data_IF_181049516390
#
_entry.id   IF_181049516390
#
_cell.length_a   1.000
_cell.length_b   1.000
_cell.length_c   1.000
_cell.angle_alpha   90.00
_cell.angle_beta   90.00
_cell.angle_gamma   90.00
#
_symmetry.space_group_name_H-M   'P 1'
#
loop_
_entity.id
_entity.type
_entity.pdbx_description
1 polymer ?
#
# COMPACT_ATOMS: atom_id res chain seq x y z
N UNK A 1 24.34 -1.53 5.48
CA UNK A 1 24.39 -0.38 5.56
C UNK A 1 25.75 0.16 5.12
N UNK A 2 26.13 1.14 4.40
CA UNK A 2 27.02 1.32 3.75
C UNK A 2 28.29 2.35 4.40
N UNK A 3 29.38 2.46 5.14
CA UNK A 3 29.73 3.24 6.12
C UNK A 3 30.93 4.06 5.10
N UNK A 4 30.87 5.31 3.75
CA UNK A 4 32.73 5.29 2.98
C UNK A 4 32.98 6.22 3.68
N UNK A 5 34.32 6.32 4.08
CA UNK A 5 35.32 6.96 4.50
C UNK A 5 35.75 8.36 3.52
N UNK A 6 35.57 9.34 3.99
CA UNK A 6 35.70 10.64 3.04
C UNK A 6 37.43 10.18 2.58
N UNK A 7 37.39 10.65 1.41
CA UNK A 7 39.19 10.75 0.89
C UNK A 7 40.30 11.46 2.12
N UNK A 8 40.96 10.23 2.03
CA UNK A 8 41.88 10.49 3.27
C UNK A 8 43.25 12.05 2.60
N UNK A 9 43.15 12.80 3.33
CA UNK A 9 44.27 13.54 2.53
C UNK A 9 45.51 13.49 3.19
N UNK A 10 46.08 12.73 4.36
CA UNK A 10 47.07 12.09 4.71
C UNK A 10 47.18 10.35 5.26
N UNK A 11 48.61 10.84 5.20
CA UNK A 11 48.94 9.22 5.46
C UNK A 11 48.32 8.96 6.71
N UNK A 12 47.53 7.84 6.95
CA UNK A 12 47.25 7.55 8.42
C UNK A 12 48.34 6.08 8.98
N UNK A 13 49.10 6.36 10.11
CA UNK A 13 49.80 5.35 10.03
C UNK A 13 49.62 3.72 10.77
N UNK A 14 49.70 2.74 10.74
CA UNK A 14 49.78 1.30 11.10
C UNK A 14 49.38 1.77 12.63
N UNK A 15 48.74 0.94 13.35
CA UNK A 15 48.69 0.80 14.81
C UNK A 15 47.93 2.57 15.78
N UNK A 16 47.65 3.55 14.69
CA UNK A 16 46.87 5.14 15.00
C UNK A 16 45.65 5.00 15.28
N UNK A 17 44.61 3.88 14.29
CA UNK A 17 43.41 4.41 14.18
C UNK A 17 42.82 3.04 15.26
N UNK A 18 41.84 3.28 16.22
CA UNK A 18 40.79 2.56 16.52
C UNK A 18 39.71 2.77 16.30
N UNK A 19 38.72 1.82 15.95
CA UNK A 19 37.14 2.74 15.55
C UNK A 19 36.56 1.02 16.65
N UNK A 20 35.56 1.72 17.06
CA UNK A 20 34.49 1.17 17.71
C UNK A 20 33.06 1.07 17.78
N UNK A 21 32.64 -0.18 17.43
CA UNK A 21 31.03 0.39 16.74
C UNK A 21 29.94 -0.53 17.68
N UNK A 22 29.06 0.02 18.30
CA UNK A 22 28.60 -0.72 19.53
C UNK A 22 27.22 -0.92 18.45
N UNK A 23 26.73 -2.21 17.78
CA UNK A 23 26.01 -2.06 16.68
C UNK A 23 24.30 -2.55 17.57
N UNK A 24 23.24 -2.41 16.97
CA UNK A 24 21.88 -2.20 17.72
C UNK A 24 21.75 -3.86 17.80
N UNK A 25 21.42 -4.41 19.09
CA UNK A 25 21.20 -6.32 19.45
C UNK A 25 20.11 -6.75 18.44
N UNK A 26 19.05 -5.78 17.53
CA UNK A 26 18.58 -6.74 17.00
C UNK A 26 18.49 -6.79 15.33
N UNK A 27 20.28 -6.24 15.62
CA UNK A 27 20.22 -6.74 13.97
C UNK A 27 21.16 -8.08 13.91
N UNK A 28 21.47 -9.05 12.76
CA UNK A 28 21.29 -10.04 12.52
C UNK A 28 22.09 -10.49 10.91
N UNK A 29 22.58 -11.50 11.49
CA UNK A 29 23.47 -12.32 9.67
C UNK A 29 24.12 -10.62 9.14
N UNK A 30 24.78 -10.29 10.27
CA UNK A 30 26.20 -9.62 10.61
C UNK A 30 27.32 -10.02 9.29
N UNK A 31 27.91 -8.91 8.19
CA UNK A 31 28.95 -9.19 7.61
C UNK A 31 29.52 -8.24 7.34
N UNK A 32 30.84 -8.34 7.66
CA UNK A 32 31.57 -7.35 7.82
C UNK A 32 32.98 -7.59 6.82
N UNK A 33 33.23 -6.19 5.78
CA UNK A 33 33.85 -6.48 5.02
C UNK A 33 35.14 -4.99 5.15
N UNK A 34 36.21 -5.08 5.04
CA UNK A 34 36.93 -4.15 5.27
C UNK A 34 38.12 -4.51 4.32
N UNK A 35 38.90 -3.23 3.95
CA UNK A 35 40.23 -3.19 3.18
C UNK A 35 40.98 -3.54 3.63
N UNK A 36 42.29 -4.45 2.59
CA UNK A 36 43.48 -5.08 3.47
C UNK A 36 44.03 -4.81 4.90
N UNK A 37 44.25 -2.92 4.84
CA UNK A 37 44.90 -2.72 6.30
C UNK A 37 44.67 -3.06 7.62
N UNK A 38 43.03 -3.35 7.20
CA UNK A 38 42.40 -3.35 8.85
C UNK A 38 42.50 -4.42 8.97
N UNK A 39 42.47 -5.02 10.48
CA UNK A 39 41.92 -6.07 11.51
C UNK A 39 40.36 -6.04 11.71
N UNK A 40 39.08 -6.78 11.69
CA UNK A 40 38.51 -6.49 12.45
C UNK A 40 37.40 -7.57 13.08
N UNK A 41 37.52 -7.63 14.45
CA UNK A 41 37.12 -8.33 15.62
C UNK A 41 35.78 -7.87 15.75
N UNK A 42 34.78 -9.07 15.72
CA UNK A 42 33.11 -8.64 16.19
C UNK A 42 33.14 -9.68 17.19
N UNK A 43 32.06 -9.54 18.09
CA UNK A 43 31.86 -10.00 19.22
C UNK A 43 30.33 -10.19 19.31
N UNK A 44 29.84 -11.29 18.99
CA UNK A 44 28.55 -11.21 18.60
C UNK A 44 27.37 -11.20 19.90
N UNK A 45 28.03 -11.67 21.11
CA UNK A 45 27.42 -11.54 22.32
C UNK A 45 27.04 -10.14 23.15
N UNK A 46 27.84 -9.22 22.74
CA UNK A 46 27.82 -7.79 22.89
C UNK A 46 27.31 -6.84 21.70
N UNK A 47 27.34 -7.21 20.81
CA UNK A 47 27.21 -6.91 19.28
C UNK A 47 28.36 -5.90 19.14
N UNK A 48 29.51 -5.78 19.95
CA UNK A 48 30.51 -5.17 19.41
C UNK A 48 31.55 -5.21 18.00
N UNK A 49 31.82 -4.46 17.56
CA UNK A 49 32.77 -4.34 16.18
C UNK A 49 34.06 -3.19 16.92
N UNK A 50 35.19 -3.96 16.59
CA UNK A 50 36.63 -3.63 16.72
C UNK A 50 37.45 -3.05 15.86
N UNK A 51 37.64 -2.48 15.42
CA UNK A 51 38.42 -2.06 14.07
C UNK A 51 39.90 -1.13 14.45
N UNK A 52 40.80 -2.01 13.86
CA UNK A 52 42.37 -1.12 13.59
C UNK A 52 42.79 -1.68 12.68
N UNK A 53 43.48 -0.60 12.52
CA UNK A 53 44.57 -0.42 11.09
C UNK A 53 45.79 -1.07 11.35
N UNK A 54 45.68 -2.35 12.26
CA UNK A 54 46.97 -3.16 12.62
C UNK A 54 47.51 -3.78 11.64
N UNK A 55 47.17 -4.54 10.44
CA UNK A 55 47.77 -4.69 9.40
C UNK A 55 48.66 -3.55 8.13
N UNK A 56 48.35 -2.28 8.22
CA UNK A 56 48.97 -1.30 7.18
C UNK A 56 48.49 -0.24 7.51
N UNK A 57 49.45 0.52 7.04
CA UNK A 57 49.18 2.32 6.87
C UNK A 57 47.65 2.56 6.34
N UNK A 58 47.46 3.26 6.12
CA UNK A 58 46.37 4.01 5.63
C UNK A 58 46.85 4.98 4.40
N UNK A 59 46.84 4.83 3.26
CA UNK A 59 47.67 5.44 2.42
C UNK A 59 46.79 6.78 2.02
N UNK A 60 47.14 7.73 1.93
CA UNK A 60 46.48 8.83 1.54
C UNK A 60 46.35 8.59 -0.42
N UNK A 61 45.05 9.29 -0.65
CA UNK A 61 44.32 9.16 -1.56
C UNK A 61 43.98 7.46 -2.18
N UNK A 62 44.49 6.58 -1.09
CA UNK A 62 44.02 5.11 -1.58
C UNK A 62 42.08 5.13 -1.17
N UNK A 63 41.63 3.94 -1.68
CA UNK A 63 40.57 4.06 -0.81
C UNK A 63 40.81 2.99 0.78
N UNK A 64 40.24 3.27 1.61
CA UNK A 64 40.07 2.60 2.66
C UNK A 64 38.34 2.73 3.36
N UNK A 65 37.88 1.56 4.07
CA UNK A 65 36.60 1.18 3.99
C UNK A 65 36.21 0.17 4.75
N UNK A 66 35.42 0.11 5.68
CA UNK A 66 34.96 -0.67 6.42
C UNK A 66 33.45 -0.83 5.79
N UNK A 67 32.73 -1.76 5.55
CA UNK A 67 30.80 -1.94 5.25
C UNK A 67 30.72 -2.88 5.94
N UNK A 68 29.44 -2.51 6.35
CA UNK A 68 28.94 -3.47 7.67
C UNK A 68 27.37 -3.64 7.15
N UNK A 69 27.16 -4.89 6.80
CA UNK A 69 25.89 -5.28 6.09
C UNK A 69 25.00 -6.34 7.29
N UNK A 70 24.05 -5.90 7.61
CA UNK A 70 22.92 -6.52 8.73
C UNK A 70 21.90 -6.59 8.03
N UNK A 71 21.43 -7.88 8.82
CA UNK A 71 20.05 -7.84 8.77
C UNK A 71 19.02 -7.18 9.81
N UNK A 72 17.43 -6.31 9.57
CA UNK A 72 16.53 -5.89 10.15
C UNK A 72 15.80 -6.80 10.25
N UNK A 73 15.94 -8.54 10.61
CA UNK A 73 14.86 -9.12 10.59
C UNK A 73 14.01 -9.37 11.55
N UNK A 74 14.99 -8.87 13.03
CA UNK A 74 14.33 -9.25 14.58
C UNK A 74 14.11 -7.29 14.34
N UNK A 75 14.02 -6.48 13.68
CA UNK A 75 13.17 -5.22 14.12
C UNK A 75 12.25 -5.19 13.33
N UNK A 76 11.39 -4.82 14.69
CA UNK A 76 9.83 -4.18 14.26
C UNK A 76 9.56 -3.36 13.23
N UNK A 77 8.45 -3.53 12.11
CA UNK A 77 7.85 -2.50 11.44
C UNK A 77 8.11 -1.09 12.39
N UNK A 78 8.37 -0.03 11.61
CA UNK A 78 8.04 1.39 12.03
C UNK A 78 9.29 1.65 13.28
N UNK A 79 10.18 0.54 13.33
CA UNK A 79 11.05 0.82 14.41
C UNK A 79 12.30 1.61 13.78
N UNK A 80 13.05 2.84 14.55
CA UNK A 80 14.36 2.76 14.14
C UNK A 80 15.98 2.39 14.84
N UNK A 81 16.51 2.00 13.88
CA UNK A 81 18.24 1.29 14.61
C UNK A 81 19.00 2.75 13.95
N UNK A 82 20.00 2.95 15.38
CA UNK A 82 20.47 4.02 15.40
C UNK A 82 22.19 3.54 15.31
N UNK A 83 23.12 3.88 14.69
CA UNK A 83 24.12 4.06 14.73
C UNK A 83 24.96 4.99 14.99
N UNK A 84 26.12 4.83 16.08
CA UNK A 84 26.76 5.74 16.17
C UNK A 84 28.36 5.02 16.66
N UNK A 85 29.56 4.87 15.90
CA UNK A 85 30.98 4.51 15.69
C UNK A 85 31.54 5.33 16.60
N UNK A 86 32.86 4.95 17.14
CA UNK A 86 33.86 5.79 17.90
C UNK A 86 34.92 5.44 17.32
N UNK A 87 35.18 6.71 16.58
CA UNK A 87 37.18 6.94 16.41
C UNK A 87 38.03 7.23 17.25
N UNK A 88 38.92 6.71 17.67
CA UNK A 88 39.90 6.88 18.48
C UNK A 88 39.23 7.77 19.80
N UNK A 89 38.38 6.91 19.81
CA UNK A 89 37.43 7.29 21.16
C UNK A 89 35.92 8.75 20.89
N UNK A 90 36.56 8.99 20.08
CA UNK A 90 35.64 10.24 19.15
C UNK A 90 34.38 9.71 19.04
N UNK A 91 32.96 10.28 18.68
CA UNK A 91 31.84 9.68 18.24
C UNK A 91 32.04 10.35 16.66
N UNK A 92 31.45 9.39 15.66
CA UNK A 92 31.30 9.90 14.97
C UNK A 92 29.69 10.51 15.03
N UNK A 93 29.19 10.79 13.34
CA UNK A 93 28.14 11.66 13.44
C UNK A 93 26.84 10.49 13.50
N UNK A 94 25.34 10.30 14.40
CA UNK A 94 24.40 9.09 14.25
C UNK A 94 24.15 9.12 13.09
N UNK A 95 23.72 7.81 12.59
CA UNK A 95 23.05 7.49 11.60
C UNK A 95 21.91 6.62 12.28
N UNK A 96 19.80 6.82 11.38
CA UNK A 96 19.55 6.33 11.63
C UNK A 96 18.90 5.41 10.42
N UNK A 97 18.14 4.33 10.95
CA UNK A 97 17.38 3.93 9.73
C UNK A 97 15.94 3.14 10.18
N UNK A 98 15.18 3.13 9.86
CA UNK A 98 13.77 2.98 9.79
C UNK A 98 13.56 1.52 9.29
N UNK A 99 12.82 0.44 9.59
CA UNK A 99 12.54 -0.56 9.16
C UNK A 99 10.86 -0.24 8.73
N UNK A 100 10.51 -1.09 7.70
CA UNK A 100 9.55 -0.62 7.17
C UNK A 100 8.39 -2.21 6.58
N UNK A 101 7.40 -2.32 6.95
CA UNK A 101 6.47 -3.21 5.44
C UNK A 101 6.40 -2.53 4.86
N UNK A 102 6.06 -3.46 3.81
CA UNK A 102 5.53 -2.88 2.45
C UNK A 102 3.97 -3.39 2.33
N UNK A 103 3.36 -2.69 2.20
CA UNK A 103 1.73 -2.57 1.46
C UNK A 103 1.19 -2.47 0.36
N UNK A 104 1.27 -3.55 -0.40
CA UNK A 104 0.31 -3.36 -1.55
C UNK A 104 -0.92 -3.40 -2.09
N UNK A 105 -1.77 -2.45 -2.57
CA UNK A 105 -2.64 -2.46 -2.48
C UNK A 105 -2.96 -2.80 -4.39
N UNK A 106 -4.21 -3.86 -4.63
CA UNK A 106 -4.59 -4.99 -5.61
C UNK A 106 -5.81 -3.85 -6.00
N UNK A 107 -6.04 -3.56 -7.11
CA UNK A 107 -7.90 -3.38 -7.15
C UNK A 107 -8.13 -4.42 -8.45
N UNK A 108 -8.93 -5.30 -7.54
CA UNK A 108 -9.74 -6.39 -8.72
C UNK A 108 -11.38 -6.28 -9.00
N UNK A 109 -11.95 -6.56 -10.07
CA UNK A 109 -13.24 -7.07 -9.94
C UNK A 109 -13.69 -8.29 -10.19
N UNK A 110 -14.93 -8.27 -9.69
CA UNK A 110 -15.77 -9.91 -9.45
C UNK A 110 -15.64 -10.33 -11.00
N UNK A 111 -15.66 -9.47 -12.66
CA UNK A 111 -15.12 -10.02 -13.31
C UNK A 111 -14.14 -9.26 -14.27
N UNK A 112 -12.96 -9.87 -13.88
CA UNK A 112 -11.78 -9.67 -14.72
C UNK A 112 -11.81 -9.39 -15.96
N UNK A 113 -11.89 -7.85 -15.99
CA UNK A 113 -11.65 -6.75 -17.23
C UNK A 113 -10.39 -5.95 -16.84
N UNK A 114 -9.39 -6.06 -17.67
CA UNK A 114 -8.35 -5.17 -16.74
C UNK A 114 -8.54 -3.61 -17.59
N UNK A 115 -8.90 -3.43 -18.36
CA UNK A 115 -9.55 -2.39 -19.22
C UNK A 115 -10.62 -1.31 -17.61
N UNK A 116 -11.35 -2.23 -16.93
CA UNK A 116 -12.20 -1.37 -15.63
C UNK A 116 -11.24 -1.25 -14.71
N UNK A 117 -10.19 -1.67 -14.45
CA UNK A 117 -9.57 -2.03 -12.87
C UNK A 117 -8.62 -0.34 -13.05
N UNK A 118 -8.28 0.43 -13.92
CA UNK A 118 -7.68 1.26 -14.18
C UNK A 118 -8.74 3.34 -13.83
N UNK A 119 -7.96 3.92 -13.41
CA UNK A 119 -9.07 5.23 -13.07
C UNK A 119 -9.92 5.11 -11.52
N UNK A 120 -9.80 4.15 -10.59
CA UNK A 120 -10.47 4.30 -9.58
C UNK A 120 -9.43 5.07 -8.49
N UNK A 121 -10.14 5.87 -7.83
CA UNK A 121 -9.78 6.64 -7.03
C UNK A 121 -9.65 6.49 -5.34
N UNK A 122 -8.39 6.11 -4.47
CA UNK A 122 -8.56 5.56 -3.36
C UNK A 122 -7.62 7.01 -2.63
N UNK A 123 -8.71 6.99 -1.37
CA UNK A 123 -8.18 7.60 -0.21
C UNK A 123 -7.48 7.05 0.91
N UNK A 124 -6.41 6.96 1.28
CA UNK A 124 -5.95 6.15 2.15
C UNK A 124 -5.61 7.34 3.75
N UNK A 125 -6.18 7.36 4.73
CA UNK A 125 -6.37 8.21 6.04
C UNK A 125 -5.59 6.95 7.45
N UNK A 126 -5.62 7.65 8.07
CA UNK A 126 -5.88 6.87 9.45
C UNK A 126 -6.88 6.52 9.88
N UNK A 127 -6.83 5.64 10.98
CA UNK A 127 -8.25 5.58 11.19
C UNK A 127 -8.80 6.50 12.38
N UNK A 128 -8.21 7.68 12.92
CA UNK A 128 -8.56 8.68 13.20
C UNK A 128 -9.02 9.81 11.72
N UNK A 129 -8.63 9.14 10.99
CA UNK A 129 -9.21 10.54 9.57
C UNK A 129 -7.76 11.19 9.01
N UNK A 130 -7.23 11.09 9.43
CA UNK A 130 -5.61 11.85 9.51
C UNK A 130 -4.65 11.48 8.21
N UNK A 131 -4.29 12.49 7.34
CA UNK A 131 -3.39 12.27 6.11
C UNK A 131 -2.57 11.06 6.84
N UNK A 132 -1.91 10.16 5.87
CA UNK A 132 -0.66 9.22 6.13
C UNK A 132 0.01 9.88 6.14
N UNK A 133 1.64 9.77 6.19
CA UNK A 133 2.62 9.90 6.23
C UNK A 133 3.44 8.22 5.67
N UNK A 134 3.89 8.32 4.55
CA UNK A 134 4.63 7.48 4.25
C UNK A 134 6.01 7.27 5.46
N UNK A 135 6.82 6.37 4.74
CA UNK A 135 8.07 6.12 5.60
C UNK A 135 9.36 7.47 5.61
N UNK A 136 8.97 8.01 4.37
CA UNK A 136 10.09 9.06 3.97
C UNK A 136 9.12 10.78 4.45
N UNK A 137 8.09 10.50 5.34
CA UNK A 137 7.36 11.72 5.70
C UNK A 137 6.84 12.55 4.45
N UNK A 138 6.79 11.82 3.48
CA UNK A 138 5.37 12.40 2.41
C UNK A 138 4.38 12.01 2.91
N UNK A 139 3.44 13.20 2.40
CA UNK A 139 2.02 12.70 2.69
C UNK A 139 1.53 11.57 1.55
N UNK A 140 1.45 10.80 1.98
CA UNK A 140 0.03 9.59 1.20
C UNK A 140 -1.81 10.41 1.14
N UNK A 141 -2.07 10.89 0.28
CA UNK A 141 -3.32 11.67 0.19
C UNK A 141 -4.56 10.88 -0.62
N UNK A 142 -4.31 11.02 -2.06
CA UNK A 142 -5.23 10.15 -2.55
C UNK A 142 -4.65 9.37 -3.97
N UNK A 143 -4.40 8.27 -4.09
CA UNK A 143 -4.01 7.47 -5.74
C UNK A 143 -4.78 7.08 -6.45
N UNK A 144 -4.54 6.79 -7.63
CA UNK A 144 -5.64 6.46 -9.15
C UNK A 144 -4.97 4.92 -9.34
N UNK A 145 -5.77 3.93 -9.71
CA UNK A 145 -5.47 2.70 -10.16
C UNK A 145 -4.83 2.98 -11.49
N UNK A 146 -3.56 2.51 -12.05
CA UNK A 146 -3.07 2.34 -13.56
C UNK A 146 -2.94 1.35 -13.98
N UNK A 147 -2.37 1.01 -15.41
CA UNK A 147 -2.62 -0.15 -16.32
C UNK A 147 -1.07 -0.92 -15.84
N UNK A 148 -0.59 -0.11 -15.06
CA UNK A 148 1.18 -0.20 -14.62
C UNK A 148 1.13 -1.28 -13.33
N UNK A 149 0.18 -1.63 -12.72
CA UNK A 149 0.47 -2.29 -11.82
C UNK A 149 -0.18 -2.03 -10.17
N UNK A 150 0.00 -3.22 -9.32
CA UNK A 150 -0.35 -2.53 -7.80
C UNK A 150 0.01 -1.64 -7.51
N UNK A 151 -0.16 -0.98 -6.57
CA UNK A 151 0.13 0.52 -6.03
C UNK A 151 0.38 0.53 -4.55
N UNK A 152 1.86 0.30 -4.57
CA UNK A 152 2.49 0.26 -3.32
C UNK A 152 2.81 1.40 -2.39
N UNK A 153 3.13 1.30 -0.93
CA UNK A 153 3.38 2.05 -0.03
C UNK A 153 4.14 1.80 1.13
N UNK A 154 4.71 2.19 1.44
CA UNK A 154 5.95 1.56 2.63
C UNK A 154 4.67 2.34 3.59
N UNK A 155 4.50 1.66 4.95
CA UNK A 155 3.60 2.12 5.71
C UNK A 155 3.92 1.98 7.03
N UNK A 156 4.14 2.27 8.33
CA UNK A 156 4.16 1.92 9.53
C UNK A 156 3.28 1.24 10.26
N UNK A 157 3.49 0.06 11.19
CA UNK A 157 2.27 0.13 11.80
C UNK A 157 1.09 0.66 12.32
N UNK A 158 0.27 0.18 12.66
CA UNK A 158 -1.38 0.82 12.72
C UNK A 158 -2.66 0.82 12.03
N UNK A 159 -3.45 1.41 12.79
CA UNK A 159 -4.74 1.14 11.58
C UNK A 159 -4.90 1.91 10.49
N UNK A 160 -5.41 1.71 9.54
CA UNK A 160 -5.79 2.59 8.26
C UNK A 160 -7.09 2.55 7.76
N UNK A 161 -7.70 3.42 6.67
CA UNK A 161 -9.16 3.22 6.13
C UNK A 161 -8.66 3.83 5.06
N UNK A 162 -8.78 2.77 3.77
CA UNK A 162 -8.62 2.84 2.40
C UNK A 162 -10.10 2.97 2.00
N UNK A 163 -10.46 4.32 1.64
CA UNK A 163 -11.89 4.67 1.31
C UNK A 163 -11.51 5.08 -0.23
N UNK A 164 -13.22 4.48 -0.93
CA UNK A 164 -12.56 4.58 -2.29
C UNK A 164 -13.58 6.39 -2.48
N UNK A 165 -13.12 6.87 -3.86
CA UNK A 165 -13.97 8.33 -3.64
C UNK A 165 -14.10 8.34 -5.16
N UNK A 166 -13.96 7.38 -6.21
CA UNK A 166 -14.52 7.65 -7.75
C UNK A 166 -13.93 6.22 -8.04
N UNK A 167 -15.39 5.51 -8.45
CA UNK A 167 -14.83 4.19 -9.19
C UNK A 167 -15.00 4.88 -10.34
N UNK A 168 -14.40 3.90 -11.42
CA UNK A 168 -13.87 4.15 -13.18
C UNK A 168 -14.47 2.62 -13.63
N UNK A 169 -16.04 2.98 -14.10
CA UNK A 169 -16.96 1.82 -14.68
C UNK A 169 -17.59 0.74 -13.18
N UNK A 170 -17.61 0.87 -11.93
CA UNK A 170 -18.05 0.02 -11.48
C UNK A 170 -19.15 1.12 -10.51
N UNK A 171 -19.65 0.13 -9.38
CA UNK A 171 -20.25 1.19 -8.14
C UNK A 171 -19.32 1.42 -7.01
N UNK A 172 -19.20 2.40 -7.00
CA UNK A 172 -18.58 3.29 -5.45
C UNK A 172 -18.49 2.31 -4.02
N UNK A 173 -17.69 1.25 -3.67
CA UNK A 173 -17.81 0.65 -2.30
C UNK A 173 -18.83 1.47 -1.25
N UNK A 174 -19.60 0.90 -0.92
CA UNK A 174 -20.35 1.31 0.60
C UNK A 174 -19.67 2.14 1.44
N UNK A 175 -18.45 1.21 2.49
CA UNK A 175 -18.16 0.98 3.39
C UNK A 175 -16.46 1.57 2.66
N UNK A 176 -15.51 1.86 3.86
CA UNK A 176 -14.37 2.05 3.57
C UNK A 176 -13.46 0.11 4.09
N UNK A 177 -12.74 -0.03 3.66
CA UNK A 177 -11.63 -1.10 3.78
C UNK A 177 -10.90 -0.41 5.09
N UNK A 178 -10.87 -1.15 6.13
CA UNK A 178 -9.91 -0.90 7.37
C UNK A 178 -9.37 -2.26 7.49
N UNK A 179 -7.88 -1.90 7.44
CA UNK A 179 -6.81 -2.75 7.85
C UNK A 179 -5.50 -2.14 8.92
N UNK A 180 -5.47 -3.34 9.74
CA UNK A 180 -4.71 -3.13 10.78
C UNK A 180 -3.21 -4.00 10.88
N UNK A 181 -2.57 -3.24 10.52
CA UNK A 181 -0.62 -3.77 10.19
C UNK A 181 0.06 -3.78 12.03
N UNK A 182 0.18 -5.16 12.06
CA UNK A 182 1.14 -5.40 14.02
C UNK A 182 2.41 -5.90 13.15
N UNK A 183 2.89 -5.18 14.17
CA UNK A 183 4.04 -6.36 14.33
C UNK A 183 4.40 -7.19 15.10
N UNK A 184 4.75 -8.55 15.04
CA UNK A 184 4.87 -9.22 15.72
C UNK A 184 6.17 -9.33 16.98
N UNK A 185 5.52 -9.97 17.82
CA UNK A 185 6.36 -10.12 18.86
C UNK A 185 5.78 -11.66 20.06
N UNK A 186 7.49 -11.88 20.32
CA UNK A 186 7.89 -13.62 20.64
C UNK A 186 7.06 -13.25 22.26
N UNK A 187 6.88 -14.56 22.51
CA UNK A 187 6.42 -14.38 24.44
C UNK A 187 7.03 -13.31 25.67
N UNK A 188 8.33 -13.11 25.43
CA UNK A 188 8.89 -12.02 26.31
C UNK A 188 8.93 -10.38 25.78
N UNK A 189 7.79 -10.28 24.48
CA UNK A 189 7.47 -9.01 24.58
C UNK A 189 8.58 -8.57 23.45
N UNK A 190 9.55 -8.79 23.01
CA UNK A 190 10.42 -8.70 21.87
C UNK A 190 9.83 -8.55 20.48
N UNK A 191 10.42 -7.71 19.59
CA UNK A 191 9.84 -7.80 17.97
C UNK A 191 10.83 -8.93 17.23
N UNK A 192 9.80 -9.69 16.66
CA UNK A 192 10.83 -10.83 15.86
C UNK A 192 10.85 -10.14 14.48
N UNK A 193 10.48 -8.98 14.62
CA UNK A 193 10.43 -8.36 12.92
C UNK A 193 9.79 -8.95 11.85
N UNK A 194 8.86 -9.97 11.99
CA UNK A 194 7.56 -9.71 11.75
C UNK A 194 6.51 -9.25 11.75
N UNK A 195 5.32 -9.02 11.12
CA UNK A 195 4.05 -8.24 10.59
C UNK A 195 3.04 -8.96 10.56
N UNK A 196 1.88 -9.08 11.04
CA UNK A 196 0.72 -9.16 9.83
C UNK A 196 0.14 -8.28 9.78
N UNK A 197 -1.24 -8.73 8.73
CA UNK A 197 -2.02 -7.24 8.26
C UNK A 197 -3.51 -8.27 8.40
N UNK A 198 -4.52 -7.69 8.91
CA UNK A 198 -5.84 -8.14 8.78
C UNK A 198 -6.87 -6.44 8.54
N UNK A 199 -7.95 -7.18 7.75
CA UNK A 199 -9.43 -6.34 7.41
C UNK A 199 -9.89 -5.99 8.85
N UNK A 200 -9.48 -5.32 9.58
CA UNK A 200 -10.23 -4.81 10.73
C UNK A 200 -11.60 -4.83 11.26
N UNK A 201 -12.19 -4.35 10.22
CA UNK A 201 -14.10 -3.96 9.90
C UNK A 201 -14.48 -4.96 9.25
N UNK A 202 -13.73 -6.24 9.07
CA UNK A 202 -14.62 -7.37 7.97
C UNK A 202 -15.45 -6.90 6.74
N UNK A 203 -14.48 -5.92 6.14
CA UNK A 203 -15.12 -5.04 4.79
C UNK A 203 -14.83 -6.45 3.51
N UNK A 204 -16.22 -7.20 3.08
CA UNK A 204 -16.01 -8.37 2.19
C UNK A 204 -15.33 -7.90 0.98
N UNK A 205 -14.65 -6.34 0.48
CA UNK A 205 -14.72 -5.82 -0.72
C UNK A 205 -13.04 -6.72 -0.63
N UNK A 206 -12.69 -6.00 0.87
CA UNK A 206 -11.29 -6.89 0.93
C UNK A 206 -11.06 -7.86 1.33
N UNK A 207 -9.41 -8.34 0.75
CA UNK A 207 -9.36 -10.00 1.00
C UNK A 207 -7.34 -9.88 0.91
N UNK A 208 -7.01 -10.53 1.78
CA UNK A 208 -5.80 -10.75 1.62
C UNK A 208 -4.90 -11.56 0.83
N UNK A 209 -4.06 -11.54 0.12
CA UNK A 209 -4.40 -12.85 -1.00
C UNK A 209 -3.13 -13.79 -0.76
N UNK A 210 -1.98 -12.74 -0.92
CA UNK A 210 -0.55 -13.65 -0.44
C UNK A 210 0.37 -12.98 0.43
N UNK A 211 0.90 -12.73 1.32
CA UNK A 211 1.78 -12.69 2.82
C UNK A 211 3.46 -12.89 1.81
N UNK A 212 3.82 -12.28 1.16
CA UNK A 212 5.68 -12.50 0.54
C UNK A 212 6.56 -12.06 1.34
N UNK A 213 7.81 -12.66 1.72
CA UNK A 213 8.80 -12.93 2.34
C UNK A 213 9.60 -12.46 1.10
N UNK A 214 10.23 -11.51 1.02
CA UNK A 214 10.76 -10.95 0.63
C UNK A 214 12.42 -10.60 0.24
N UNK A 215 13.37 -11.27 -0.45
CA UNK A 215 14.56 -11.45 -0.25
C UNK A 215 15.33 -10.40 0.53
N UNK A 216 14.88 -9.78 0.86
CA UNK A 216 15.61 -8.55 1.40
C UNK A 216 15.29 -8.74 3.42
N UNK A 217 14.18 -9.67 3.43
CA UNK A 217 13.38 -10.00 4.61
C UNK A 217 12.54 -8.78 4.64
N UNK A 218 12.04 -7.92 4.02
CA UNK A 218 10.66 -7.01 3.54
C UNK A 218 9.35 -8.00 3.88
N UNK A 219 8.51 -7.67 4.32
CA UNK A 219 7.21 -8.14 4.48
C UNK A 219 6.35 -7.44 3.80
N UNK A 220 5.53 -7.83 2.30
CA UNK A 220 4.90 -7.31 1.44
C UNK A 220 3.59 -7.94 1.78
N UNK A 221 2.60 -6.86 2.16
CA UNK A 221 1.58 -7.09 2.38
C UNK A 221 0.51 -7.10 1.15
N UNK A 222 -0.36 -8.21 0.47
CA UNK A 222 -1.11 -8.00 -0.61
C UNK A 222 -2.62 -7.78 -0.10
N UNK A 223 -3.23 -6.39 0.04
CA UNK A 223 -4.49 -6.12 -0.23
C UNK A 223 -5.24 -6.18 -1.74
N UNK A 224 -6.03 -7.18 -1.98
CA UNK A 224 -6.56 -6.84 -2.88
C UNK A 224 -8.12 -6.07 -2.22
N UNK A 225 -8.72 -5.77 -3.56
CA UNK A 225 -9.88 -4.90 -3.45
C UNK A 225 -10.73 -5.22 -4.56
N UNK A 226 -12.22 -6.05 -4.70
CA UNK A 226 -12.97 -6.54 -4.72
C UNK A 226 -13.89 -5.48 -5.29
N UNK A 227 -13.98 -4.57 -6.51
CA UNK A 227 -15.18 -3.96 -6.69
C UNK A 227 -15.68 -4.63 -7.93
N UNK A 228 -17.29 -4.20 -7.66
CA UNK A 228 -18.44 -4.44 -8.13
C UNK A 228 -19.10 -3.72 -9.36
N UNK A 229 -19.34 -5.13 -10.91
CA UNK A 229 -19.84 -3.82 -11.89
C UNK A 229 -20.56 -2.67 -11.52
N UNK A 230 -20.73 -1.55 -12.09
CA UNK A 230 -22.17 -0.41 -11.94
C UNK A 230 -22.92 -1.55 -12.92
N UNK A 231 -24.26 -2.00 -12.42
CA UNK A 231 -25.38 -2.27 -13.39
C UNK A 231 -25.63 -0.70 -14.58
N UNK A 232 -25.36 -0.87 -15.56
CA UNK A 232 -25.77 -0.01 -16.53
C UNK A 232 -27.07 -1.30 -16.48
N UNK A 233 -28.05 -0.29 -16.51
CA UNK A 233 -29.42 -0.65 -16.56
C UNK A 233 -29.76 -0.25 -18.14
N UNK A 234 -29.49 -1.35 -19.48
CA UNK A 234 -29.99 -1.09 -20.64
C UNK A 234 -30.77 0.23 -20.55
N UNK A 235 -30.34 1.36 -21.21
CA UNK A 235 -30.97 2.27 -21.81
C UNK A 235 -32.25 1.57 -22.59
N UNK A 236 -33.28 1.80 -22.00
CA UNK A 236 -34.55 1.53 -22.94
C UNK A 236 -35.07 2.40 -23.75
N UNK A 237 -34.17 2.88 -24.73
CA UNK A 237 -34.56 4.23 -25.75
C UNK A 237 -33.60 3.56 -26.93
N UNK A 238 -33.21 2.32 -27.50
CA UNK A 238 -33.20 1.29 -28.63
C UNK A 238 -34.16 2.05 -29.34
N UNK A 239 -34.25 1.56 -30.80
CA UNK A 239 -35.50 2.14 -31.96
C UNK A 239 -36.85 1.23 -31.44
N UNK A 240 -36.76 -0.01 -30.61
CA UNK A 240 -38.74 0.18 -29.81
C UNK A 240 -39.73 1.63 -29.16
N UNK A 241 -38.94 2.48 -28.67
CA UNK A 241 -39.61 3.61 -28.16
C UNK A 241 -39.99 4.65 -29.29
N UNK A 242 -39.33 4.66 -30.20
CA UNK A 242 -39.90 5.19 -30.85
C UNK A 242 -40.68 4.73 -32.30
N UNK A 243 -41.11 3.69 -32.09
CA UNK A 243 -42.37 2.81 -32.48
C UNK A 243 -43.58 2.59 -31.86
N UNK A 244 -43.55 2.80 -30.36
CA UNK A 244 -44.74 2.48 -29.74
C UNK A 244 -45.19 3.70 -29.92
N UNK A 245 -44.18 5.02 -29.45
CA UNK A 245 -44.99 5.96 -29.39
C UNK A 245 -46.05 6.81 -30.15
N UNK A 246 -45.12 6.48 -31.78
CA UNK A 246 -45.77 6.58 -33.51
C UNK A 246 -47.14 5.43 -33.49
N UNK A 247 -47.20 4.66 -33.15
CA UNK A 247 -48.40 4.09 -32.98
C UNK A 247 -49.42 4.77 -32.13
N UNK A 248 -48.77 5.16 -30.96
CA UNK A 248 -50.15 5.98 -29.91
C UNK A 248 -50.30 7.21 -30.50
N UNK A 249 -49.51 7.87 -31.13
CA UNK A 249 -50.33 8.74 -31.82
C UNK A 249 -51.23 8.87 -32.91
N UNK A 250 -50.63 7.97 -33.44
CA UNK A 250 -51.96 7.40 -34.72
C UNK A 250 -53.28 6.72 -34.11
N UNK A 251 -53.11 6.47 -33.29
CA UNK A 251 -54.58 5.89 -32.36
C UNK A 251 -55.16 6.75 -31.48
N UNK A 252 -54.28 7.61 -31.32
CA UNK A 252 -54.50 9.23 -30.77
C UNK A 252 -55.86 9.73 -31.64
N UNK A 253 -55.01 10.46 -32.76
CA UNK A 253 -55.21 11.35 -33.88
C UNK A 253 -56.65 10.38 -34.58
N UNK A 254 -56.93 9.29 -34.85
CA UNK A 254 -58.06 8.20 -35.05
C UNK A 254 -59.24 8.71 -33.98
N UNK A 255 -59.29 8.58 -32.61
CA UNK A 255 -59.96 9.06 -31.57
C UNK A 255 -60.30 10.17 -31.86
N UNK A 256 -59.78 10.90 -32.09
CA UNK A 256 -60.15 12.66 -32.20
C UNK A 256 -60.71 13.12 -33.66
N UNK A 257 -60.31 12.22 -34.61
CA UNK A 257 -61.65 12.07 -35.82
C UNK A 257 -62.80 11.46 -35.62
N UNK A 258 -62.65 10.35 -34.84
CA UNK A 258 -64.35 9.78 -34.83
C UNK A 258 -64.71 10.65 -33.50
N UNK A 259 -64.37 11.25 -32.43
CA UNK A 259 -65.30 12.16 -31.63
C UNK A 259 -65.28 13.32 -32.30
N UNK A 260 -64.73 13.95 -33.50
CA UNK A 260 -65.34 15.21 -34.49
C UNK A 260 -66.20 15.01 -35.40
N UNK A 261 -66.51 13.51 -35.81
CA UNK A 261 -67.11 12.88 -36.67
C UNK A 261 -68.78 12.30 -36.30
N UNK A 262 -68.53 12.27 -34.82
CA UNK A 262 -69.93 12.28 -34.02
C UNK A 262 -70.64 10.94 -34.04
N UNK A 263 -69.74 10.15 -34.29
CA UNK A 263 -70.34 8.42 -34.86
C UNK A 263 -70.30 7.62 -33.54
N UNK A 264 -69.95 8.31 -32.20
CA UNK A 264 -69.33 7.44 -31.27
C UNK A 264 -70.54 7.23 -29.83
N UNK A 265 -71.56 7.79 -29.78
CA UNK A 265 -72.77 7.52 -28.85
C UNK A 265 -73.80 6.83 -28.94
N UNK A 266 -73.90 5.43 -28.83
CA UNK A 266 -75.27 4.58 -28.72
C UNK A 266 -75.91 5.10 -27.26
N UNK A 267 -76.30 6.11 -27.15
CA UNK A 267 -77.20 5.79 -25.34
C UNK A 267 -77.86 4.62 -25.07
N UNK A 268 -77.40 3.46 -24.13
CA UNK A 268 -78.13 2.31 -23.85
C UNK A 268 -79.18 3.24 -22.80
N UNK A 269 -80.39 2.68 -23.42
CA UNK A 269 -81.52 2.86 -22.69
C UNK A 269 -81.82 1.43 -21.94
N UNK A 270 -81.79 1.72 -20.46
CA UNK A 270 -82.30 0.90 -19.56
C UNK A 270 -83.69 0.74 -19.10
N UNK A 271 -84.18 -0.49 -19.55
CA UNK A 271 -85.82 -0.90 -19.52
C UNK A 271 -86.30 -1.54 -18.98
N UNK A 272 -86.08 -1.63 -17.74
CA UNK A 272 -86.88 -2.44 -16.60
C UNK A 272 -88.81 -2.05 -16.89
N UNK A 273 -89.38 -3.16 -17.13
CA UNK A 273 -91.07 -3.30 -17.02
C UNK A 273 -91.26 -4.60 -17.29
N UNK A 274 -91.87 -5.82 -16.15
CA UNK A 274 -92.55 -5.80 -15.46
C UNK A 274 -93.44 -6.83 -16.26
N UNK A 275 -93.97 -8.14 -15.26
CA UNK A 275 -94.53 -9.17 -15.42
C UNK A 275 -96.03 -9.02 -16.50
N UNK A 276 -96.13 -9.99 -17.31
CA UNK A 276 -97.69 -10.75 -16.93
C UNK A 276 -97.06 -12.31 -17.08
#
# INVERSE_FOLDING_TARGET
MTKKLNMILSLIPKDTLNIIDKLDPRLSDIKITATDQFITDFYENTKELVIKNSNGDIEAKKPAYITIEASMKNVGPGEVVKNIAYVNGNPTNEVSTRKNPIVEFILSAEYYDPSLLEGAVFKLTTKDGKTVKDVYNQFVKTFTTNSEGPIRFELPNGDYKLEEVAPFGYSLLKNPVEVTITANKDESGNYTGAATIEISNGNKAGQIINDISENDGNILFNIQIENHAGFSLPSTGGLGNTGFIKIAIILLSIVCVLSILGLGYTKFENSRKTKN
#
